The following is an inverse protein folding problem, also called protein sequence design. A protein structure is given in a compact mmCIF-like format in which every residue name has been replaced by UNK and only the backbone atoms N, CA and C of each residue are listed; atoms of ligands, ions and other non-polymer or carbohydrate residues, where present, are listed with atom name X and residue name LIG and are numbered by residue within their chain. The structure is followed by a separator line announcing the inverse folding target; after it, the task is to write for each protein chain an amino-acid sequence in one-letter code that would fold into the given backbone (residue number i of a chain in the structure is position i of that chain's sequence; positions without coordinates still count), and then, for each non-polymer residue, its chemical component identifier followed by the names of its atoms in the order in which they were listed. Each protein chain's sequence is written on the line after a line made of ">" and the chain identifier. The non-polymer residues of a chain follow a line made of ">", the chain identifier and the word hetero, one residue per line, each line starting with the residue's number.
data_IF_940056661425
#
_entry.id   IF_940056661425
#
_cell.length_a   1.000
_cell.length_b   1.000
_cell.length_c   1.000
_cell.angle_alpha   90.00
_cell.angle_beta   90.00
_cell.angle_gamma   90.00
#
_symmetry.space_group_name_H-M   'P 1'
#
loop_
_entity.id
_entity.type
_entity.pdbx_description
1 polymer ?
#
# COMPACT_ATOMS: atom_id res chain seq x y z
N UNK A 1 -7.38 2.30 16.60
CA UNK A 1 -7.06 1.50 15.56
C UNK A 1 -7.47 -0.15 15.56
N UNK A 2 -7.77 -0.67 14.85
CA UNK A 2 -7.75 -2.16 14.83
C UNK A 2 -7.08 -2.43 14.24
N UNK A 3 -5.52 -2.66 15.61
CA UNK A 3 -4.06 -3.82 15.46
C UNK A 3 -4.56 -4.88 14.93
N UNK A 4 -4.14 -4.96 14.01
CA UNK A 4 -4.43 -6.88 13.18
C UNK A 4 -5.48 -6.76 12.34
N UNK A 5 -5.79 -5.46 11.67
CA UNK A 5 -7.31 -5.73 10.49
C UNK A 5 -6.92 -6.83 9.44
N UNK A 6 -5.24 -6.65 9.32
CA UNK A 6 -5.02 -7.48 8.17
C UNK A 6 -4.22 -8.74 8.51
N UNK A 7 -4.39 -8.59 9.43
CA UNK A 7 -3.72 -10.19 10.29
C UNK A 7 -4.74 -11.60 9.56
N UNK A 8 -4.17 -12.17 8.70
CA UNK A 8 -4.91 -13.60 8.14
C UNK A 8 -5.55 -13.36 6.89
N UNK A 9 -5.40 -12.18 6.77
CA UNK A 9 -6.17 -12.02 5.18
C UNK A 9 -5.00 -12.20 4.67
N UNK A 10 -6.04 -12.55 2.81
CA UNK A 10 -5.44 -13.19 2.18
C UNK A 10 -4.69 -12.10 0.71
N UNK A 11 -3.26 -12.01 0.08
CA UNK A 11 -3.81 -11.65 -1.05
C UNK A 11 -4.56 -12.39 -2.53
N UNK A 12 -5.61 -12.11 -2.74
CA UNK A 12 -6.91 -12.67 -3.40
C UNK A 12 -6.26 -12.62 -4.88
N UNK A 13 -5.47 -12.00 -5.02
CA UNK A 13 -5.83 -11.29 -6.79
C UNK A 13 -4.12 -11.32 -7.14
N UNK A 14 -3.76 -12.26 -7.86
CA UNK A 14 -1.94 -12.13 -8.45
C UNK A 14 -2.33 -12.13 -9.93
N UNK A 15 -1.37 -10.90 -10.41
CA UNK A 15 -1.06 -10.93 -12.00
C UNK A 15 0.21 -10.65 -12.28
N UNK A 16 0.44 -11.54 -13.02
CA UNK A 16 1.99 -11.29 -13.21
C UNK A 16 2.39 -10.18 -13.78
N UNK A 17 3.70 -9.91 -13.98
CA UNK A 17 4.67 -8.65 -14.42
C UNK A 17 3.60 -6.88 -14.15
N UNK A 18 2.85 -7.62 -13.38
CA UNK A 18 1.79 -6.29 -13.00
C UNK A 18 1.79 -5.57 -11.35
N UNK A 19 0.39 -6.56 -11.01
CA UNK A 19 0.23 -6.49 -9.32
C UNK A 19 -0.23 -7.14 -8.77
N UNK A 20 0.21 -7.49 -7.44
CA UNK A 20 0.26 -8.86 -6.15
C UNK A 20 -1.00 -7.28 -5.24
N UNK A 21 -2.24 -8.21 -5.17
CA UNK A 21 -3.18 -6.94 -4.36
C UNK A 21 -4.17 -8.24 -3.49
N UNK A 22 -4.56 -7.51 -2.04
CA UNK A 22 -4.78 -7.77 -0.66
C UNK A 22 -5.50 -7.06 0.00
N UNK A 23 -5.89 -7.26 1.16
CA UNK A 23 -6.66 -6.23 1.99
C UNK A 23 -7.65 -6.46 2.30
N UNK A 24 -8.51 -7.78 1.18
CA UNK A 24 -9.89 -7.51 1.43
C UNK A 24 -10.14 -8.52 2.84
N UNK A 25 -11.03 -8.64 3.37
CA UNK A 25 -11.93 -9.01 4.87
C UNK A 25 -12.54 -10.64 3.77
N UNK A 26 -12.75 -10.59 2.91
CA UNK A 26 -13.70 -11.41 2.43
C UNK A 26 -12.75 -12.52 1.60
N UNK A 27 -11.96 -11.58 1.34
CA UNK A 27 -10.81 -12.60 0.35
C UNK A 27 -11.33 -12.61 -1.26
N UNK A 28 -12.52 -11.98 -1.62
CA UNK A 28 -13.28 -12.05 -2.88
C UNK A 28 -12.85 -10.87 -3.64
N UNK A 29 -12.73 -10.10 -3.49
CA UNK A 29 -12.14 -8.79 -4.04
C UNK A 29 -13.14 -7.54 -4.14
N UNK A 30 -14.73 -8.09 -3.40
CA UNK A 30 -15.61 -7.06 -2.89
C UNK A 30 -15.91 -6.50 -1.44
N UNK A 31 -14.82 -6.75 -0.26
CA UNK A 31 -14.70 -6.77 0.70
C UNK A 31 -14.48 -4.95 1.48
N UNK A 32 -14.77 -4.23 2.25
CA UNK A 32 -14.20 -2.96 2.57
C UNK A 32 -14.31 -2.60 4.04
N UNK A 33 -14.06 -1.82 4.41
CA UNK A 33 -13.45 -1.48 6.40
C UNK A 33 -14.62 -1.11 6.42
N UNK A 34 -15.60 -0.77 5.95
CA UNK A 34 -16.83 -0.06 6.36
C UNK A 34 -16.96 1.50 6.25
N UNK A 35 -16.05 2.03 5.53
CA UNK A 35 -15.83 3.36 4.97
C UNK A 35 -15.02 3.69 3.58
N UNK A 36 -14.99 4.27 3.00
CA UNK A 36 -14.55 5.11 1.68
C UNK A 36 -13.58 6.10 1.96
N UNK A 37 -12.35 6.09 1.05
CA UNK A 37 -11.57 6.96 1.06
C UNK A 37 -11.48 7.53 -0.12
N UNK A 38 -11.39 9.07 -0.29
CA UNK A 38 -11.31 9.41 -1.82
C UNK A 38 -9.94 9.34 -2.75
N UNK A 39 -10.00 9.68 -3.76
CA UNK A 39 -8.87 9.32 -4.73
C UNK A 39 -7.70 10.67 -4.24
N UNK A 40 -6.54 10.15 -4.35
CA UNK A 40 -5.83 10.80 -3.93
C UNK A 40 -4.29 11.34 -4.88
N UNK A 41 -4.29 12.06 -5.52
CA UNK A 41 -3.65 12.37 -6.70
C UNK A 41 -2.04 13.16 -6.52
N UNK A 42 -1.14 12.29 -6.40
CA UNK A 42 0.14 13.43 -6.51
C UNK A 42 0.87 13.33 -7.85
N UNK A 43 1.46 14.22 -8.74
CA UNK A 43 2.34 14.10 -9.90
C UNK A 43 3.55 13.05 -8.91
N UNK A 44 4.18 13.23 -8.12
CA UNK A 44 4.92 12.96 -7.72
C UNK A 44 5.58 10.71 -7.31
N UNK A 45 4.01 10.85 -7.02
CA UNK A 45 3.81 9.59 -6.53
C UNK A 45 2.72 8.83 -7.76
N UNK A 46 4.28 8.12 -8.66
CA UNK A 46 4.42 7.12 -9.43
C UNK A 46 4.19 5.77 -9.12
N UNK A 47 3.66 4.82 -10.05
CA UNK A 47 3.27 3.69 -9.86
C UNK A 47 4.82 2.45 -10.64
N UNK A 48 5.99 2.89 -9.77
CA UNK A 48 7.14 2.37 -10.08
C UNK A 48 7.11 0.67 -9.75
N UNK A 49 7.81 -0.03 -9.89
CA UNK A 49 7.92 -1.46 -9.00
C UNK A 49 8.00 -0.75 -7.68
N UNK A 50 7.17 -1.77 -6.77
CA UNK A 50 7.11 -1.96 -5.67
C UNK A 50 6.60 -0.72 -5.09
N UNK A 51 5.61 0.11 -6.17
CA UNK A 51 5.09 0.88 -5.40
C UNK A 51 3.40 0.15 -4.84
N UNK A 52 3.18 1.16 -3.43
CA UNK A 52 1.61 0.79 -2.76
C UNK A 52 0.68 1.51 -3.17
N UNK A 53 -0.15 1.01 -3.61
CA UNK A 53 -1.61 1.61 -3.92
C UNK A 53 -3.00 1.11 -3.37
N UNK A 54 -4.01 1.82 -3.45
CA UNK A 54 -5.36 1.71 -3.13
C UNK A 54 -6.04 1.05 -4.23
N UNK A 55 -6.76 0.10 -3.80
CA UNK A 55 -7.76 -0.92 -5.11
C UNK A 55 -9.01 0.17 -4.75
N UNK A 56 -9.80 0.45 -5.99
CA UNK A 56 -10.65 0.72 -5.60
C UNK A 56 -11.69 0.32 -6.86
N UNK A 57 -13.31 0.10 -6.37
CA UNK A 57 -14.13 0.29 -7.57
C UNK A 57 -14.64 1.27 -8.97
N UNK A 58 -15.30 1.69 -9.79
CA UNK A 58 -15.12 2.24 -10.95
C UNK A 58 -15.00 3.61 -10.16
N UNK A 59 -16.36 4.01 -9.20
CA UNK A 59 -16.33 5.34 -8.43
C UNK A 59 -14.69 5.74 -7.60
N UNK A 60 -13.88 6.69 -8.43
CA UNK A 60 -12.80 7.39 -7.31
C UNK A 60 -13.13 7.69 -6.28
N UNK A 61 -14.27 7.24 -5.51
CA UNK A 61 -13.90 7.39 -4.07
C UNK A 61 -14.61 6.71 -3.11
N UNK A 62 -14.19 5.44 -4.03
CA UNK A 62 -14.53 4.16 -3.36
C UNK A 62 -13.32 3.56 -2.99
N UNK A 63 -11.96 3.95 -2.73
CA UNK A 63 -11.04 3.28 -1.97
C UNK A 63 -11.51 2.78 -0.50
N UNK A 64 -10.79 1.80 -0.04
CA UNK A 64 -11.12 1.24 1.24
C UNK A 64 -9.92 0.47 1.93
N UNK A 65 -10.13 -0.57 2.62
CA UNK A 65 -8.93 -1.43 2.90
C UNK A 65 -8.23 -1.94 1.94
N UNK A 66 -8.73 -2.21 0.81
CA UNK A 66 -7.75 -2.90 0.00
C UNK A 66 -6.48 -2.47 -0.51
N UNK A 67 -5.32 -3.03 -0.69
CA UNK A 67 -4.18 -2.42 -1.90
C UNK A 67 -3.51 -3.57 -2.37
N UNK A 68 -2.73 -2.91 -2.98
CA UNK A 68 -1.65 -3.52 -4.09
C UNK A 68 -0.46 -2.84 -4.62
N UNK A 69 0.46 -3.74 -4.42
CA UNK A 69 1.56 -3.73 -4.61
C UNK A 69 2.21 -3.90 -5.97
N UNK A 70 2.83 -3.12 -6.48
CA UNK A 70 3.24 -2.92 -7.86
C UNK A 70 4.51 -3.78 -8.31
N UNK A 71 4.12 -4.89 -8.91
CA UNK A 71 5.44 -5.49 -9.52
C UNK A 71 6.32 -5.57 -10.54
N UNK A 72 5.81 -4.45 -10.98
CA UNK A 72 6.42 -3.92 -12.62
C UNK A 72 5.98 -2.31 -12.86
N UNK A 73 6.45 -1.54 -13.37
CA UNK A 73 6.12 -0.03 -13.67
C UNK A 73 4.98 -0.03 -14.40
N UNK A 74 3.81 0.78 -13.80
CA UNK A 74 2.04 0.41 -14.47
C UNK A 74 1.59 1.80 -14.90
N UNK A 75 2.92 3.02 -15.21
CA UNK A 75 2.41 4.38 -15.58
C UNK A 75 0.96 4.58 -16.00
N UNK A 76 -0.09 3.41 -16.59
CA UNK A 76 -1.37 3.69 -16.81
C UNK A 76 -2.13 3.97 -15.65
N UNK A 77 -1.57 3.56 -14.53
CA UNK A 77 -2.39 3.81 -13.44
C UNK A 77 -2.08 5.22 -12.54
N UNK A 78 -0.91 5.84 -13.28
CA UNK A 78 -1.16 7.09 -12.54
C UNK A 78 -1.80 8.01 -12.96
N UNK A 79 -2.37 8.87 -11.90
CA UNK A 79 -3.45 9.43 -11.89
C UNK A 79 -4.71 9.23 -11.77
N UNK A 80 -4.88 7.86 -11.76
CA UNK A 80 -6.26 7.35 -11.46
C UNK A 80 -6.32 6.45 -10.33
N UNK A 81 -5.66 6.10 -9.37
CA UNK A 81 -5.67 5.99 -8.40
C UNK A 81 -4.32 6.08 -7.32
N UNK A 82 -4.72 6.34 -5.81
CA UNK A 82 -4.08 6.66 -5.00
C UNK A 82 -2.68 5.76 -4.79
N UNK A 83 -1.41 6.22 -4.81
CA UNK A 83 -0.43 5.79 -4.12
C UNK A 83 0.10 6.43 -3.15
N UNK A 84 0.55 5.73 -2.09
CA UNK A 84 0.87 6.12 -0.67
C UNK A 84 1.56 5.43 0.33
N UNK A 85 2.62 4.42 -0.69
CA UNK A 85 3.93 4.23 -0.17
C UNK A 85 4.61 3.44 -1.28
N UNK A 86 5.67 2.47 -0.79
CA UNK A 86 6.79 1.72 -1.79
C UNK A 86 7.63 0.76 -1.18
N UNK A 87 7.46 -0.53 -1.78
CA UNK A 87 8.58 -1.38 -0.90
C UNK A 87 9.53 -0.72 -0.91
N UNK A 88 10.38 -0.44 0.12
CA UNK A 88 12.01 -0.05 0.72
C UNK A 88 12.84 -0.98 0.68
N UNK A 89 12.25 -2.49 0.98
CA UNK A 89 13.32 -3.73 1.34
C UNK A 89 12.55 -5.26 1.10
N UNK A 90 12.87 -6.03 0.75
CA UNK A 90 12.01 -7.43 0.64
C UNK A 90 11.26 -7.26 -0.93
N UNK A 91 11.56 -6.78 -1.93
CA UNK A 91 10.72 -6.48 -3.48
C UNK A 91 10.86 -8.28 -3.80
N UNK A 92 11.82 -9.03 -3.43
CA UNK A 92 12.56 -10.49 -3.48
C UNK A 92 11.59 -10.89 -3.33
N UNK A 93 10.88 -10.79 -1.75
CA UNK A 93 9.35 -11.28 -1.50
C UNK A 93 8.10 -11.46 -2.23
N UNK A 94 7.91 -10.03 -2.26
CA UNK A 94 7.40 -9.35 -2.83
C UNK A 94 6.74 -10.46 -4.04
N UNK A 95 7.55 -10.61 -5.07
CA UNK A 95 7.97 -10.89 -6.40
C UNK A 95 7.43 -12.76 -6.32
N UNK A 96 7.70 -13.06 -5.52
CA UNK A 96 7.30 -14.38 -4.56
C UNK A 96 5.83 -15.18 -4.23
N UNK A 97 5.38 -14.02 -3.58
CA UNK A 97 3.85 -14.14 -3.48
C UNK A 97 2.80 -14.38 -4.68
N UNK A 98 2.06 -14.98 -4.26
CA UNK A 98 1.01 -15.70 -5.43
C UNK A 98 -0.19 -15.42 -4.31
N UNK A 99 -1.44 -15.65 -5.48
CA UNK A 99 -2.36 -15.53 -5.16
C UNK A 99 -2.95 -16.73 -4.22
N UNK A 100 -3.42 -16.42 -2.90
CA UNK A 100 -3.76 -16.85 -1.48
C UNK A 100 -3.00 -17.15 -0.61
N UNK A 101 -1.77 -16.46 -0.77
CA UNK A 101 -0.61 -16.48 0.64
C UNK A 101 -1.18 -15.17 1.57
N UNK A 102 -0.64 -15.93 2.98
CA UNK A 102 -1.62 -15.58 4.03
C UNK A 102 -0.87 -13.74 4.04
N UNK A 103 -1.12 -12.77 4.58
CA UNK A 103 -0.35 -11.14 5.14
C UNK A 103 -0.68 -12.36 6.66
N UNK A 104 0.44 -12.74 7.10
CA UNK A 104 0.42 -13.00 8.62
C UNK A 104 0.53 -11.73 9.69
N UNK A 105 1.12 -11.10 9.26
CA UNK A 105 0.88 -9.52 10.11
C UNK A 105 1.74 -8.35 9.43
N UNK A 106 0.74 -7.14 9.83
CA UNK A 106 1.19 -5.41 9.69
C UNK A 106 1.73 -4.89 10.85
N UNK A 107 2.42 -4.49 10.70
CA UNK A 107 2.80 -3.46 11.80
C UNK A 107 2.88 -1.94 11.43
N UNK A 108 2.61 -0.92 11.87
CA UNK A 108 3.45 0.52 12.03
C UNK A 108 3.83 0.82 12.42
N UNK A 109 5.45 1.03 12.16
CA UNK A 109 6.43 1.26 12.52
C UNK A 109 6.72 3.08 12.26
N UNK A 110 6.88 3.41 13.72
CA UNK A 110 6.94 5.51 13.76
C UNK A 110 8.47 5.30 13.05
N UNK A 111 8.94 6.07 12.45
CA UNK A 111 10.01 6.59 11.51
C UNK A 111 10.78 7.38 12.64
N UNK A 112 11.05 7.04 13.91
CA UNK A 112 11.93 7.56 15.03
C UNK A 112 13.04 8.50 14.50
N UNK A 113 13.70 8.19 13.64
CA UNK A 113 15.50 8.64 13.08
C UNK A 113 14.58 10.44 12.32
N UNK A 114 13.33 10.37 11.72
CA UNK A 114 12.95 11.81 11.46
C UNK A 114 13.06 13.04 12.51
N UNK A 115 12.28 12.34 13.89
CA UNK A 115 12.39 13.53 14.92
C UNK A 115 13.72 13.59 15.03
N UNK A 116 14.70 12.94 15.32
CA UNK A 116 16.11 12.77 15.47
C UNK A 116 16.99 14.62 14.91
N UNK A 117 16.44 14.13 13.20
CA UNK A 117 16.80 15.00 12.20
C UNK A 117 16.55 16.51 12.40
N UNK A 118 15.05 16.54 12.79
CA UNK A 118 14.49 17.50 13.27
C UNK A 118 15.04 18.15 15.11
N UNK A 119 15.39 17.56 15.80
CA UNK A 119 15.97 17.96 16.96
C UNK A 119 17.36 18.41 16.88
N UNK A 120 18.08 18.15 16.22
CA UNK A 120 19.53 18.10 16.22
C UNK A 120 19.37 19.60 15.48
N UNK A 121 18.92 20.15 14.50
CA UNK A 121 18.47 21.22 13.95
C UNK A 121 18.40 22.63 14.98
N UNK A 122 18.06 22.47 16.18
CA UNK A 122 17.75 24.05 16.74
C UNK A 122 18.52 24.04 17.60
N UNK A 123 19.77 23.56 18.04
CA UNK A 123 21.04 24.14 18.90
C UNK A 123 22.11 24.92 17.71
N UNK A 124 22.13 25.89 17.13
CA UNK A 124 23.42 26.80 16.41
C UNK A 124 22.63 28.21 16.56
N UNK A 125 22.04 28.58 17.20
CA UNK A 125 22.53 29.99 17.50
C UNK A 125 22.51 30.82 19.39
N UNK A 126 23.75 31.32 19.10
CA UNK A 126 24.13 32.05 20.84
C UNK A 126 24.53 33.04 19.70
#
# INVERSE_FOLDING_TARGET
>A
SKLGFYDGLIFHRYVPDFVIQGGDPYGTGYGNAGYNIPLEINEKAKHVEGALGIARAQDPNSGSCQFYITLKETPHLDGNYTVFGKVIKGMDVVKKLRKGDIIEKIEIMEDTQKIKMKEKVKNVEK
#
